data_IF_486304373002
#
_entry.id   IF_486304373002
#
_cell.length_a   1.000
_cell.length_b   1.000
_cell.length_c   1.000
_cell.angle_alpha   90.00
_cell.angle_beta   90.00
_cell.angle_gamma   90.00
#
_symmetry.space_group_name_H-M   'P 1'
#
loop_
_entity.id
_entity.type
_entity.pdbx_description
1 polymer ?
2 polymer ?
3 non-polymer ?
4 non-polymer ?
5 non-polymer ?
6 water ?
#
# COMPACT_ATOMS: atom_id res chain seq x y z
N UNK A 1 -2.25 -30.17 10.02
CA UNK A 1 -2.29 -28.68 10.10
C UNK A 1 -3.17 -28.10 9.00
N UNK A 2 -3.75 -26.93 9.27
CA UNK A 2 -4.59 -26.24 8.29
C UNK A 2 -4.26 -24.75 8.29
N UNK A 3 -4.36 -24.13 7.11
CA UNK A 3 -3.86 -22.77 6.91
C UNK A 3 -4.66 -21.68 7.64
N UNK A 4 -5.92 -21.96 7.96
CA UNK A 4 -6.77 -20.98 8.65
C UNK A 4 -6.40 -20.85 10.13
N UNK A 5 -5.79 -21.88 10.70
CA UNK A 5 -5.31 -21.86 12.09
C UNK A 5 -3.81 -21.57 12.17
N UNK A 6 -3.43 -20.45 12.76
CA UNK A 6 -2.03 -20.10 12.98
C UNK A 6 -1.22 -20.06 11.68
N UNK A 7 -1.90 -19.71 10.58
CA UNK A 7 -1.27 -19.70 9.25
C UNK A 7 -0.67 -21.05 8.84
N UNK A 8 -1.21 -22.15 9.40
CA UNK A 8 -0.69 -23.49 9.13
C UNK A 8 0.75 -23.71 9.58
N UNK A 9 1.23 -22.85 10.47
CA UNK A 9 2.63 -22.86 10.89
C UNK A 9 3.60 -22.18 9.93
N UNK A 10 3.10 -21.70 8.80
CA UNK A 10 3.95 -21.10 7.76
C UNK A 10 4.36 -19.69 8.12
N UNK A 11 5.57 -19.32 7.74
CA UNK A 11 6.04 -17.95 7.93
C UNK A 11 5.32 -17.00 6.96
N UNK A 12 5.08 -17.47 5.73
CA UNK A 12 4.42 -16.66 4.68
C UNK A 12 3.15 -17.35 4.19
N UNK A 13 3.17 -17.91 2.98
CA UNK A 13 1.92 -18.36 2.35
C UNK A 13 1.69 -19.85 2.60
N UNK A 14 0.43 -20.26 2.59
CA UNK A 14 0.02 -21.62 2.96
C UNK A 14 -1.06 -22.15 2.02
N UNK A 15 -0.88 -23.39 1.55
CA UNK A 15 -1.87 -24.10 0.72
C UNK A 15 -2.31 -25.38 1.40
N UNK A 16 -3.61 -25.62 1.48
CA UNK A 16 -4.15 -26.91 1.94
C UNK A 16 -4.21 -27.87 0.76
N UNK A 17 -3.93 -29.14 1.04
CA UNK A 17 -3.95 -30.18 0.01
C UNK A 17 -4.82 -31.33 0.47
N UNK A 18 -5.27 -32.16 -0.46
CA UNK A 18 -6.22 -33.22 -0.13
C UNK A 18 -5.65 -34.21 0.88
N UNK A 19 -6.14 -34.11 2.13
CA UNK A 19 -5.93 -35.15 3.13
C UNK A 19 -4.84 -34.91 4.15
N UNK A 20 -5.12 -34.08 5.14
CA UNK A 20 -4.15 -33.72 6.21
C UNK A 20 -2.77 -33.31 5.68
N UNK A 21 -2.74 -32.70 4.48
CA UNK A 21 -1.52 -32.19 3.87
C UNK A 21 -1.53 -30.67 3.80
N UNK A 22 -0.36 -30.07 3.94
CA UNK A 22 -0.19 -28.62 3.88
C UNK A 22 1.14 -28.30 3.19
N UNK A 23 1.16 -27.30 2.32
CA UNK A 23 2.42 -26.84 1.74
C UNK A 23 2.57 -25.35 2.02
N UNK A 24 3.70 -24.96 2.61
CA UNK A 24 4.02 -23.54 2.76
C UNK A 24 4.77 -23.07 1.53
N UNK A 25 4.64 -21.78 1.25
CA UNK A 25 5.36 -21.19 0.13
C UNK A 25 5.90 -19.83 0.55
N UNK A 26 6.83 -19.30 -0.26
CA UNK A 26 7.44 -18.00 0.00
C UNK A 26 7.31 -17.09 -1.21
N UNK A 27 7.30 -15.80 -0.94
CA UNK A 27 7.27 -14.77 -1.97
C UNK A 27 8.53 -14.86 -2.84
N UNK A 28 8.45 -14.35 -4.07
CA UNK A 28 9.65 -14.18 -4.88
C UNK A 28 10.72 -13.45 -4.07
N UNK A 29 11.98 -13.85 -4.24
CA UNK A 29 13.07 -13.29 -3.48
C UNK A 29 13.36 -13.99 -2.16
N UNK A 30 12.63 -15.07 -1.92
CA UNK A 30 12.78 -15.91 -0.73
C UNK A 30 12.75 -17.38 -1.13
N UNK A 31 13.39 -18.23 -0.33
CA UNK A 31 13.29 -19.69 -0.50
C UNK A 31 12.84 -20.34 0.79
N UNK A 32 12.17 -21.48 0.67
CA UNK A 32 11.64 -22.22 1.82
C UNK A 32 12.74 -23.09 2.40
N UNK A 33 12.91 -23.06 3.72
CA UNK A 33 13.90 -23.91 4.40
C UNK A 33 13.37 -25.34 4.56
N UNK A 34 14.29 -26.22 4.94
CA UNK A 34 13.96 -27.65 5.08
C UNK A 34 12.96 -27.94 6.21
N UNK A 35 12.75 -26.98 7.12
CA UNK A 35 11.68 -27.13 8.11
C UNK A 35 10.28 -27.08 7.48
N UNK A 36 10.21 -26.62 6.24
CA UNK A 36 8.95 -26.59 5.49
C UNK A 36 8.05 -25.41 5.80
N UNK A 37 8.51 -24.50 6.66
CA UNK A 37 7.71 -23.36 7.12
C UNK A 37 8.42 -22.01 6.99
N UNK A 38 9.74 -21.98 7.16
CA UNK A 38 10.51 -20.73 7.23
C UNK A 38 10.94 -20.27 5.85
N UNK A 39 11.02 -18.95 5.68
CA UNK A 39 11.45 -18.35 4.42
C UNK A 39 12.72 -17.54 4.65
N UNK A 40 13.71 -17.70 3.78
CA UNK A 40 14.96 -16.97 3.87
C UNK A 40 15.21 -16.17 2.59
N UNK A 41 15.66 -14.90 2.71
CA UNK A 41 15.94 -14.14 1.49
C UNK A 41 16.98 -14.78 0.59
N UNK A 42 16.78 -14.65 -0.73
CA UNK A 42 17.70 -15.14 -1.75
C UNK A 42 18.30 -13.98 -2.56
N UNK A 43 17.85 -12.77 -2.26
CA UNK A 43 18.31 -11.56 -2.95
C UNK A 43 18.69 -10.49 -1.93
N UNK A 44 19.34 -9.42 -2.40
CA UNK A 44 19.85 -8.38 -1.53
C UNK A 44 18.71 -7.54 -0.93
N UNK A 45 17.67 -7.29 -1.73
CA UNK A 45 16.56 -6.41 -1.34
C UNK A 45 15.22 -7.11 -1.50
N UNK A 46 14.96 -8.11 -0.64
CA UNK A 46 13.69 -8.79 -0.68
C UNK A 46 12.55 -7.88 -0.24
N UNK A 47 11.35 -8.12 -0.76
CA UNK A 47 10.20 -7.29 -0.36
C UNK A 47 9.91 -7.37 1.13
N UNK A 48 9.45 -6.26 1.68
CA UNK A 48 8.91 -6.24 3.02
C UNK A 48 9.94 -6.25 4.13
N UNK A 49 11.22 -6.08 3.78
CA UNK A 49 12.28 -5.96 4.78
C UNK A 49 12.98 -4.62 4.63
N UNK A 50 13.44 -4.08 5.76
CA UNK A 50 13.97 -2.72 5.82
C UNK A 50 15.48 -2.80 6.02
N UNK A 51 16.26 -2.61 4.94
CA UNK A 51 17.71 -2.82 4.96
C UNK A 51 18.44 -2.19 6.15
N UNK A 52 18.15 -0.93 6.49
CA UNK A 52 18.93 -0.28 7.55
C UNK A 52 18.67 -0.91 8.91
N UNK A 53 17.50 -1.53 9.10
CA UNK A 53 17.18 -2.25 10.34
C UNK A 53 17.70 -3.69 10.31
N UNK A 54 17.68 -4.33 9.13
CA UNK A 54 18.23 -5.68 8.98
C UNK A 54 19.74 -5.68 9.25
N UNK A 55 20.42 -4.65 8.74
CA UNK A 55 21.84 -4.45 9.04
C UNK A 55 22.05 -4.05 10.50
N UNK A 56 21.12 -3.27 11.04
CA UNK A 56 21.18 -2.84 12.44
C UNK A 56 21.34 -4.02 13.41
N UNK A 57 20.81 -5.18 13.02
CA UNK A 57 20.93 -6.41 13.81
C UNK A 57 21.83 -7.44 13.12
N UNK B 1 -0.43 13.14 7.60
CA UNK B 1 -0.58 12.29 8.78
C UNK B 1 -0.76 13.17 10.02
N UNK B 2 -1.84 12.94 10.76
CA UNK B 2 -2.10 13.66 12.01
C UNK B 2 -1.74 12.79 13.20
N UNK B 3 -0.92 13.34 14.11
CA UNK B 3 -0.58 12.66 15.36
C UNK B 3 0.43 11.53 15.26
N UNK B 4 1.22 11.52 14.19
CA UNK B 4 2.27 10.52 14.03
C UNK B 4 3.64 11.06 14.38
N UNK B 5 4.66 10.51 13.74
CA UNK B 5 6.04 10.90 13.93
C UNK B 5 6.75 10.87 12.60
N UNK B 6 7.92 11.50 12.55
CA UNK B 6 8.75 11.41 11.35
C UNK B 6 9.18 9.95 11.18
N UNK B 7 9.04 9.44 9.96
CA UNK B 7 9.54 8.11 9.64
C UNK B 7 11.06 8.25 9.44
N UNK B 8 11.88 7.60 10.28
CA UNK B 8 13.31 7.79 10.09
C UNK B 8 13.72 7.42 8.67
N UNK B 9 14.58 8.22 8.06
CA UNK B 9 14.95 8.05 6.66
C UNK B 9 15.35 6.59 6.38
N UNK B 10 14.73 6.00 5.36
CA UNK B 10 15.02 4.62 4.99
C UNK B 10 14.14 3.58 5.66
N UNK B 11 13.33 3.97 6.64
CA UNK B 11 12.47 3.00 7.36
C UNK B 11 11.09 2.79 6.73
N UNK B 12 10.77 3.56 5.69
CA UNK B 12 9.56 3.44 4.92
C UNK B 12 9.94 3.31 3.43
N UNK B 13 10.79 2.33 3.07
CA UNK B 13 11.48 2.40 1.77
C UNK B 13 10.61 2.11 0.53
N UNK B 14 9.38 1.68 0.78
CA UNK B 14 8.39 1.38 -0.26
C UNK B 14 7.48 2.58 -0.55
N UNK B 15 7.59 3.65 0.25
CA UNK B 15 6.73 4.80 0.09
C UNK B 15 7.06 5.51 -1.23
N UNK B 16 6.01 5.86 -1.97
CA UNK B 16 6.14 6.63 -3.21
C UNK B 16 5.49 8.00 -3.03
N UNK B 17 6.09 9.01 -3.65
CA UNK B 17 5.50 10.34 -3.79
C UNK B 17 5.12 10.53 -5.25
N UNK B 18 3.85 10.86 -5.48
CA UNK B 18 3.35 11.17 -6.81
C UNK B 18 3.26 12.68 -6.98
N UNK B 19 3.78 13.16 -8.10
CA UNK B 19 3.80 14.59 -8.45
C UNK B 19 3.12 14.81 -9.78
N UNK B 20 2.38 15.92 -9.89
CA UNK B 20 1.86 16.37 -11.18
C UNK B 20 2.36 17.80 -11.41
N UNK B 21 3.08 17.99 -12.50
CA UNK B 21 3.73 19.28 -12.79
C UNK B 21 4.56 19.78 -11.59
N UNK B 22 5.24 18.84 -10.92
CA UNK B 22 6.14 19.17 -9.82
C UNK B 22 5.48 19.31 -8.46
N UNK B 23 4.14 19.33 -8.44
CA UNK B 23 3.36 19.56 -7.22
C UNK B 23 2.89 18.23 -6.63
N UNK B 24 2.89 18.16 -5.31
CA UNK B 24 2.48 16.97 -4.58
C UNK B 24 1.02 16.60 -4.93
N UNK B 25 0.80 15.35 -5.32
CA UNK B 25 -0.54 14.86 -5.64
C UNK B 25 -1.02 13.88 -4.57
N UNK B 26 -0.23 12.85 -4.34
CA UNK B 26 -0.65 11.70 -3.54
C UNK B 26 0.55 10.85 -3.17
N UNK B 27 0.31 9.80 -2.39
CA UNK B 27 1.30 8.77 -2.12
C UNK B 27 1.04 7.53 -2.94
N UNK B 28 1.87 6.52 -2.71
CA UNK B 28 1.71 5.23 -3.35
C UNK B 28 2.63 4.26 -2.66
N UNK B 29 2.56 3.00 -3.09
CA UNK B 29 3.38 1.92 -2.55
C UNK B 29 4.08 1.15 -3.67
N UNK B 30 5.39 1.05 -3.59
CA UNK B 30 6.15 0.22 -4.52
C UNK B 30 5.94 -1.25 -4.18
N UNK B 31 5.53 -2.07 -5.15
CA UNK B 31 5.37 -3.52 -4.89
C UNK B 31 6.32 -4.42 -5.71
N UNK B 32 6.95 -3.83 -6.71
CA UNK B 32 8.14 -4.44 -7.35
C UNK B 32 8.81 -3.32 -8.14
N UNK B 33 9.83 -3.62 -8.94
CA UNK B 33 10.64 -2.52 -9.49
C UNK B 33 9.95 -1.62 -10.52
N UNK B 34 8.85 -2.07 -11.11
CA UNK B 34 8.12 -1.19 -12.05
C UNK B 34 6.67 -0.90 -11.70
N UNK B 35 6.16 -1.45 -10.60
CA UNK B 35 4.74 -1.34 -10.25
C UNK B 35 4.50 -0.65 -8.93
N UNK B 36 3.56 0.31 -8.94
CA UNK B 36 3.19 1.10 -7.76
C UNK B 36 1.68 1.02 -7.57
N UNK B 37 1.24 0.81 -6.34
CA UNK B 37 -0.19 0.80 -6.02
C UNK B 37 -0.55 2.14 -5.38
N UNK B 38 -1.64 2.75 -5.82
CA UNK B 38 -2.09 4.03 -5.28
C UNK B 38 -3.62 4.00 -5.19
N UNK B 39 -4.26 5.18 -5.05
CA UNK B 39 -5.71 5.29 -4.96
C UNK B 39 -6.27 5.86 -6.26
N UNK B 40 -7.36 5.28 -6.75
CA UNK B 40 -8.01 5.75 -7.98
C UNK B 40 -8.36 7.23 -7.91
N UNK B 41 -8.85 7.66 -6.75
CA UNK B 41 -9.38 9.04 -6.62
C UNK B 41 -8.32 10.12 -6.82
N UNK B 42 -7.06 9.74 -6.68
CA UNK B 42 -5.94 10.66 -6.91
C UNK B 42 -5.90 11.18 -8.34
N UNK B 43 -6.55 10.49 -9.26
CA UNK B 43 -6.45 10.77 -10.69
C UNK B 43 -7.71 11.37 -11.30
N UNK B 44 -8.66 11.77 -10.45
CA UNK B 44 -9.94 12.31 -10.92
C UNK B 44 -9.81 13.59 -11.75
N UNK B 45 -8.82 14.43 -11.43
CA UNK B 45 -8.73 15.76 -12.04
C UNK B 45 -7.49 15.93 -12.93
N UNK B 46 -6.83 14.83 -13.27
CA UNK B 46 -5.65 14.89 -14.12
C UNK B 46 -6.05 15.29 -15.53
N UNK B 47 -5.36 16.30 -16.06
CA UNK B 47 -5.64 16.80 -17.40
C UNK B 47 -4.57 16.31 -18.37
N UNK B 48 -3.31 16.52 -18.02
CA UNK B 48 -2.21 16.01 -18.83
C UNK B 48 -1.58 14.81 -18.13
N UNK B 49 -1.98 13.62 -18.58
CA UNK B 49 -1.50 12.38 -17.98
C UNK B 49 0.00 12.19 -18.14
N UNK B 50 0.62 12.96 -19.03
CA UNK B 50 2.03 12.79 -19.34
C UNK B 50 2.97 13.57 -18.42
N UNK B 51 2.41 14.34 -17.47
CA UNK B 51 3.22 15.08 -16.48
C UNK B 51 3.18 14.49 -15.07
N UNK B 52 2.81 13.21 -14.99
CA UNK B 52 2.79 12.47 -13.72
C UNK B 52 4.15 11.83 -13.46
N UNK B 53 4.70 12.06 -12.28
CA UNK B 53 6.00 11.53 -11.89
C UNK B 53 5.89 10.79 -10.56
N UNK B 54 6.56 9.65 -10.46
CA UNK B 54 6.70 8.91 -9.20
C UNK B 54 8.10 9.09 -8.68
N UNK B 55 8.24 9.38 -7.38
CA UNK B 55 9.53 9.50 -6.74
C UNK B 55 9.68 8.43 -5.66
N UNK B 56 10.75 7.64 -5.77
CA UNK B 56 11.13 6.67 -4.76
C UNK B 56 12.33 7.18 -3.99
N UNK B 57 12.49 6.71 -2.75
CA UNK B 57 13.64 7.07 -1.93
C UNK B 57 13.55 8.48 -1.36
N UNK B 58 12.36 9.05 -1.39
CA UNK B 58 12.16 10.42 -0.90
C UNK B 58 12.03 10.39 0.62
N UNK B 59 12.41 11.50 1.24
CA UNK B 59 12.28 11.63 2.67
C UNK B 59 11.98 13.08 3.02
N UNK B 60 12.94 13.96 2.76
CA UNK B 60 12.81 15.40 3.06
C UNK B 60 12.61 16.16 1.75
N UNK B 61 11.45 16.80 1.62
CA UNK B 61 11.10 17.49 0.38
C UNK B 61 11.90 18.77 0.14
N UNK B 62 12.57 19.27 1.17
CA UNK B 62 13.33 20.52 1.07
C UNK B 62 14.72 20.33 0.48
N UNK B 63 15.24 19.10 0.46
CA UNK B 63 16.60 18.87 0.02
C UNK B 63 16.74 17.64 -0.85
N UNK B 64 17.74 17.66 -1.72
CA UNK B 64 18.10 16.51 -2.53
C UNK B 64 19.32 15.88 -1.90
N UNK B 65 19.22 14.61 -1.53
CA UNK B 65 20.37 13.92 -0.93
C UNK B 65 20.95 12.80 -1.78
N UNK B 66 20.40 12.59 -2.97
CA UNK B 66 20.94 11.60 -3.89
C UNK B 66 20.30 10.23 -3.86
N UNK B 67 19.45 9.98 -2.86
CA UNK B 67 18.78 8.67 -2.76
C UNK B 67 17.45 8.64 -3.50
N UNK B 68 16.98 9.81 -3.94
CA UNK B 68 15.71 9.93 -4.66
C UNK B 68 15.87 9.37 -6.07
N UNK B 69 14.83 8.68 -6.55
CA UNK B 69 14.78 8.17 -7.92
C UNK B 69 13.43 8.55 -8.50
N UNK B 70 13.43 9.31 -9.59
CA UNK B 70 12.20 9.77 -10.23
C UNK B 70 11.94 8.98 -11.50
N UNK B 71 10.67 8.64 -11.74
CA UNK B 71 10.28 7.93 -12.95
C UNK B 71 8.98 8.49 -13.50
N UNK B 72 8.88 8.51 -14.83
CA UNK B 72 7.60 8.81 -15.46
C UNK B 72 6.65 7.65 -15.26
N UNK B 73 5.37 7.99 -15.12
CA UNK B 73 4.31 6.99 -15.03
C UNK B 73 3.80 6.68 -16.44
N UNK B 74 3.98 5.43 -16.86
CA UNK B 74 3.63 4.98 -18.22
C UNK B 74 2.18 4.50 -18.34
N UNK B 75 1.59 4.03 -17.25
CA UNK B 75 0.23 3.51 -17.25
C UNK B 75 -0.38 3.72 -15.89
N UNK B 76 -1.65 4.16 -15.87
CA UNK B 76 -2.45 4.25 -14.66
C UNK B 76 -3.68 3.39 -14.90
N UNK B 77 -3.80 2.29 -14.16
CA UNK B 77 -4.86 1.31 -14.38
C UNK B 77 -5.85 1.36 -13.23
N UNK B 78 -7.12 1.55 -13.57
CA UNK B 78 -8.18 1.74 -12.58
C UNK B 78 -9.30 0.72 -12.83
N UNK B 79 -9.89 0.17 -11.76
CA UNK B 79 -10.95 -0.82 -12.01
C UNK B 79 -12.18 -0.21 -12.66
N UNK B 80 -12.86 -0.99 -13.51
CA UNK B 80 -14.08 -0.55 -14.19
C UNK B 80 -15.16 -0.08 -13.21
N UNK B 81 -15.15 -0.67 -12.02
CA UNK B 81 -16.18 -0.43 -11.01
C UNK B 81 -16.02 0.90 -10.26
N UNK B 82 -14.86 1.54 -10.38
CA UNK B 82 -14.62 2.84 -9.73
C UNK B 82 -15.36 3.95 -10.47
N UNK B 83 -16.05 4.80 -9.72
CA UNK B 83 -16.76 5.94 -10.28
C UNK B 83 -16.14 7.23 -9.73
N UNK B 84 -15.55 8.06 -10.61
CA UNK B 84 -14.95 9.31 -10.14
C UNK B 84 -15.85 10.12 -9.21
N UNK B 85 -15.25 10.66 -8.14
CA UNK B 85 -15.96 11.47 -7.17
C UNK B 85 -16.61 10.70 -6.03
N UNK B 86 -16.52 9.37 -6.09
CA UNK B 86 -17.10 8.50 -5.06
C UNK B 86 -16.01 7.70 -4.35
N UNK B 87 -16.40 6.79 -3.45
CA UNK B 87 -15.46 6.17 -2.50
C UNK B 87 -15.09 4.71 -2.79
N UNK B 88 -15.97 3.96 -3.44
CA UNK B 88 -15.78 2.51 -3.59
C UNK B 88 -14.75 2.18 -4.66
N UNK B 89 -14.06 1.06 -4.48
CA UNK B 89 -13.06 0.57 -5.45
C UNK B 89 -11.92 1.57 -5.67
N UNK B 90 -11.42 2.12 -4.58
CA UNK B 90 -10.42 3.18 -4.63
C UNK B 90 -9.00 2.64 -4.70
N UNK B 91 -8.64 2.16 -5.88
CA UNK B 91 -7.33 1.56 -6.13
C UNK B 91 -6.88 1.86 -7.55
N UNK B 92 -5.58 2.09 -7.72
CA UNK B 92 -4.95 2.27 -9.04
C UNK B 92 -3.63 1.51 -9.04
N UNK B 93 -3.30 0.91 -10.19
CA UNK B 93 -2.03 0.25 -10.39
C UNK B 93 -1.26 1.04 -11.45
N UNK B 94 -0.05 1.48 -11.11
CA UNK B 94 0.76 2.36 -11.93
C UNK B 94 1.98 1.61 -12.43
N UNK B 95 2.22 1.67 -13.74
CA UNK B 95 3.41 1.11 -14.36
C UNK B 95 4.41 2.24 -14.57
N UNK B 96 5.63 2.07 -14.06
CA UNK B 96 6.68 3.05 -14.26
C UNK B 96 7.30 2.86 -15.64
N UNK B 97 7.81 3.94 -16.23
CA UNK B 97 8.39 3.89 -17.58
C UNK B 97 9.70 3.10 -17.61
N UNK B 98 10.40 3.08 -16.48
CA UNK B 98 11.65 2.37 -16.33
C UNK B 98 11.69 1.87 -14.89
N UNK B 99 12.28 0.68 -14.67
CA UNK B 99 12.32 0.23 -13.27
C UNK B 99 13.13 1.15 -12.37
N UNK B 100 12.73 1.24 -11.11
CA UNK B 100 13.61 1.82 -10.10
C UNK B 100 14.68 0.79 -9.75
N UNK B 101 15.78 1.27 -9.17
CA UNK B 101 16.88 0.43 -8.75
C UNK B 101 16.74 0.21 -7.26
N UNK B 102 16.68 -1.04 -6.83
CA UNK B 102 16.54 -1.27 -5.41
C UNK B 102 17.84 -0.93 -4.71
N UNK B 103 17.69 -0.29 -3.56
CA UNK B 103 18.79 0.19 -2.72
C UNK B 103 18.36 0.14 -1.25
N UNK B 104 19.24 0.52 -0.33
CA UNK B 104 18.85 0.58 1.08
C UNK B 104 17.64 1.49 1.29
N UNK B 105 17.42 2.43 0.37
CA UNK B 105 16.36 3.43 0.51
C UNK B 105 15.16 3.22 -0.41
N UNK B 106 15.23 2.20 -1.25
CA UNK B 106 14.17 1.89 -2.20
C UNK B 106 13.96 0.36 -2.22
N UNK B 107 12.85 -0.08 -1.65
CA UNK B 107 12.55 -1.52 -1.49
C UNK B 107 11.05 -1.71 -1.63
N UNK B 108 10.61 -2.75 -2.36
CA UNK B 108 9.16 -2.97 -2.50
C UNK B 108 8.53 -3.55 -1.24
N UNK B 109 7.27 -3.22 -1.01
CA UNK B 109 6.43 -3.89 -0.01
C UNK B 109 5.85 -5.15 -0.62
N UNK B 110 5.74 -6.23 0.15
CA UNK B 110 5.21 -7.46 -0.40
C UNK B 110 3.69 -7.36 -0.63
N UNK B 111 3.25 -7.67 -1.84
CA UNK B 111 1.83 -7.85 -2.12
C UNK B 111 1.48 -9.28 -1.73
N UNK B 112 0.65 -9.46 -0.67
CA UNK B 112 0.41 -10.80 -0.16
C UNK B 112 -0.56 -11.61 -1.01
N UNK B 113 -0.55 -12.93 -0.85
CA UNK B 113 -1.62 -13.74 -1.40
C UNK B 113 -2.94 -13.42 -0.69
N UNK B 114 -4.04 -13.57 -1.40
CA UNK B 114 -5.36 -13.25 -0.86
C UNK B 114 -5.68 -14.04 0.39
N UNK B 115 -5.50 -15.36 0.34
CA UNK B 115 -5.80 -16.22 1.49
C UNK B 115 -5.03 -15.81 2.74
N UNK B 116 -3.73 -15.60 2.59
CA UNK B 116 -2.89 -15.15 3.69
C UNK B 116 -3.38 -13.81 4.24
N UNK B 117 -3.71 -12.89 3.36
CA UNK B 117 -4.15 -11.58 3.79
C UNK B 117 -5.48 -11.64 4.55
N UNK B 118 -6.40 -12.46 4.07
CA UNK B 118 -7.74 -12.57 4.66
C UNK B 118 -7.72 -13.38 5.97
N UNK B 119 -6.95 -14.46 5.97
CA UNK B 119 -6.93 -15.40 7.10
C UNK B 119 -6.01 -14.97 8.23
N UNK B 120 -4.95 -14.25 7.90
CA UNK B 120 -3.89 -13.93 8.86
C UNK B 120 -3.65 -12.44 9.03
N UNK B 121 -3.34 -11.73 7.94
CA UNK B 121 -3.01 -10.32 8.08
C UNK B 121 -4.17 -9.47 8.59
N UNK B 122 -5.39 -9.86 8.23
CA UNK B 122 -6.58 -9.10 8.60
C UNK B 122 -6.80 -9.07 10.10
N UNK B 123 -6.15 -9.98 10.82
CA UNK B 123 -6.29 -10.07 12.28
C UNK B 123 -5.10 -9.53 13.06
N UNK B 124 -4.10 -9.01 12.35
CA UNK B 124 -3.05 -8.24 13.00
C UNK B 124 -3.64 -6.88 13.35
N UNK B 125 -3.61 -6.53 14.63
CA UNK B 125 -4.35 -5.35 15.07
C UNK B 125 -3.80 -4.04 14.51
N UNK B 126 -2.50 -3.82 14.69
CA UNK B 126 -1.88 -2.53 14.30
C UNK B 126 -1.12 -2.64 13.01
N UNK B 127 -1.16 -1.55 12.23
CA UNK B 127 -0.42 -1.40 10.98
C UNK B 127 0.03 0.05 10.82
N UNK B 128 1.02 0.26 9.96
CA UNK B 128 1.58 1.60 9.73
C UNK B 128 0.99 2.25 8.48
N UNK B 129 0.63 3.52 8.63
CA UNK B 129 0.21 4.37 7.51
C UNK B 129 1.17 5.54 7.43
N UNK B 130 1.49 5.99 6.22
CA UNK B 130 2.53 7.00 6.04
C UNK B 130 2.26 7.94 4.87
N UNK B 131 2.88 9.12 4.92
CA UNK B 131 2.79 10.09 3.84
C UNK B 131 3.26 11.48 4.20
N UNK B 132 3.22 12.35 3.19
CA UNK B 132 3.60 13.77 3.33
C UNK B 132 2.35 14.64 3.35
N UNK B 133 1.22 14.08 3.80
CA UNK B 133 -0.02 14.82 3.85
C UNK B 133 -0.09 15.82 4.99
N UNK B 134 -1.28 16.36 5.17
CA UNK B 134 -1.54 17.40 6.17
C UNK B 134 -1.24 16.88 7.57
N UNK B 135 -0.57 17.70 8.37
CA UNK B 135 -0.23 17.37 9.75
C UNK B 135 -1.38 17.65 10.71
N UNK B 136 -2.34 18.44 10.23
CA UNK B 136 -3.54 18.78 10.98
C UNK B 136 -4.65 18.95 9.95
N UNK B 137 -5.89 18.74 10.37
CA UNK B 137 -7.02 19.11 9.53
C UNK B 137 -6.97 20.61 9.25
N UNK B 138 -7.14 20.98 7.98
CA UNK B 138 -7.03 22.38 7.54
C UNK B 138 -5.63 22.98 7.77
N UNK B 139 -4.61 22.13 7.82
CA UNK B 139 -3.25 22.56 8.10
C UNK B 139 -2.29 22.30 6.95
N UNK B 140 -1.06 22.74 7.13
CA UNK B 140 0.00 22.57 6.14
C UNK B 140 0.42 21.11 6.04
N UNK B 141 0.95 20.74 4.87
CA UNK B 141 1.50 19.39 4.64
C UNK B 141 2.91 19.25 5.20
N UNK B 142 3.34 18.00 5.37
CA UNK B 142 4.64 17.69 5.96
C UNK B 142 5.79 17.81 4.96
N UNK B 143 6.94 18.30 5.43
CA UNK B 143 8.16 18.34 4.61
C UNK B 143 9.00 17.06 4.77
N UNK B 144 8.83 16.36 5.89
CA UNK B 144 9.47 15.05 6.11
C UNK B 144 8.40 13.96 6.15
N UNK B 145 8.74 12.78 5.65
CA UNK B 145 7.81 11.66 5.65
C UNK B 145 7.37 11.30 7.06
N UNK B 146 6.06 11.19 7.26
CA UNK B 146 5.47 10.89 8.57
C UNK B 146 4.86 9.49 8.55
N UNK B 147 4.79 8.88 9.73
CA UNK B 147 4.27 7.53 9.88
C UNK B 147 3.44 7.44 11.18
N UNK B 148 2.41 6.60 11.14
CA UNK B 148 1.45 6.48 12.24
C UNK B 148 0.99 5.02 12.38
N UNK B 149 0.94 4.53 13.61
CA UNK B 149 0.48 3.18 13.89
C UNK B 149 -1.01 3.27 14.20
N UNK B 150 -1.82 2.54 13.44
CA UNK B 150 -3.28 2.56 13.61
C UNK B 150 -3.85 1.14 13.79
N UNK B 151 -4.82 0.98 14.69
CA UNK B 151 -5.50 -0.30 14.86
C UNK B 151 -6.68 -0.47 13.91
N UNK B 152 -6.85 -1.69 13.40
CA UNK B 152 -7.91 -2.03 12.44
C UNK B 152 -9.16 -2.45 13.21
N UNK B 153 -10.31 -2.10 12.66
CA UNK B 153 -11.61 -2.48 13.21
C UNK B 153 -12.36 -3.39 12.24
N UNK B 154 -13.10 -4.36 12.77
CA UNK B 154 -14.10 -5.06 11.96
C UNK B 154 -15.18 -4.06 11.60
N UNK B 155 -15.73 -4.16 10.39
CA UNK B 155 -16.61 -3.11 9.88
C UNK B 155 -17.87 -2.94 10.75
N UNK B 156 -18.42 -4.05 11.23
CA UNK B 156 -19.56 -3.99 12.17
C UNK B 156 -19.23 -3.11 13.38
N UNK B 157 -18.01 -3.28 13.92
CA UNK B 157 -17.56 -2.49 15.06
C UNK B 157 -17.34 -1.02 14.68
N UNK B 158 -16.76 -0.78 13.50
CA UNK B 158 -16.56 0.59 13.01
C UNK B 158 -17.89 1.35 12.97
N UNK B 159 -18.91 0.71 12.43
CA UNK B 159 -20.24 1.32 12.29
C UNK B 159 -20.87 1.60 13.65
N UNK B 160 -20.71 0.64 14.57
CA UNK B 160 -21.23 0.77 15.94
C UNK B 160 -20.49 1.86 16.72
N UNK B 161 -19.18 1.95 16.52
CA UNK B 161 -18.35 2.92 17.23
C UNK B 161 -18.33 4.33 16.61
N UNK B 162 -18.87 4.47 15.39
CA UNK B 162 -18.83 5.76 14.69
C UNK B 162 -20.07 6.60 14.97
N UNK B 163 -19.88 7.91 15.09
CA UNK B 163 -20.98 8.84 15.40
C UNK B 163 -20.51 10.29 15.31
N UNK B 168 -23.23 10.40 3.79
CA UNK B 168 -22.35 9.54 4.59
C UNK B 168 -22.15 8.18 3.91
N UNK B 169 -21.03 8.00 3.18
CA UNK B 169 -20.86 6.78 2.39
C UNK B 169 -20.83 5.48 3.19
N UNK B 170 -21.30 4.40 2.57
CA UNK B 170 -21.28 3.08 3.18
C UNK B 170 -19.84 2.57 3.29
N UNK B 171 -19.58 1.74 4.28
CA UNK B 171 -18.30 1.03 4.38
C UNK B 171 -18.54 -0.32 3.73
N UNK B 172 -18.02 -0.48 2.51
CA UNK B 172 -18.31 -1.67 1.71
C UNK B 172 -17.31 -2.79 2.00
N UNK B 173 -17.52 -3.94 1.36
CA UNK B 173 -16.61 -5.08 1.50
C UNK B 173 -15.24 -4.80 0.87
N UNK B 174 -15.12 -3.70 0.16
CA UNK B 174 -13.86 -3.30 -0.50
C UNK B 174 -13.08 -2.25 0.30
N UNK B 175 -13.50 -2.07 1.56
CA UNK B 175 -12.92 -1.10 2.48
C UNK B 175 -12.74 -1.73 3.85
N UNK B 176 -11.92 -1.09 4.68
CA UNK B 176 -11.92 -1.34 6.12
C UNK B 176 -11.57 -0.07 6.89
N UNK B 177 -11.99 -0.03 8.15
CA UNK B 177 -11.71 1.10 9.03
C UNK B 177 -10.48 0.84 9.87
N UNK B 178 -9.71 1.90 10.13
CA UNK B 178 -8.58 1.83 11.03
C UNK B 178 -8.34 3.21 11.62
N UNK B 179 -7.87 3.23 12.86
CA UNK B 179 -7.48 4.49 13.51
C UNK B 179 -8.18 4.69 14.83
N UNK B 180 -8.56 5.95 15.08
CA UNK B 180 -9.04 6.39 16.39
C UNK B 180 -10.20 7.37 16.22
N UNK B 181 -11.14 7.32 17.14
CA UNK B 181 -12.32 8.18 17.09
C UNK B 181 -12.24 9.41 18.00
N UNK B 182 -11.10 9.62 18.66
CA UNK B 182 -10.94 10.72 19.62
C UNK B 182 -10.32 11.99 19.01
N UNK B 183 -10.11 11.98 17.69
CA UNK B 183 -9.63 13.15 16.97
C UNK B 183 -8.14 13.45 17.06
N UNK B 184 -7.36 12.47 17.50
CA UNK B 184 -5.93 12.67 17.77
C UNK B 184 -5.01 12.20 16.64
N UNK B 185 -5.44 11.18 15.92
CA UNK B 185 -4.57 10.42 15.02
C UNK B 185 -5.31 9.89 13.81
N UNK B 186 -4.80 10.18 12.61
CA UNK B 186 -5.45 9.77 11.36
C UNK B 186 -4.48 10.01 10.19
N UNK B 187 -4.77 9.39 9.06
CA UNK B 187 -4.16 9.80 7.81
C UNK B 187 -5.04 10.92 7.27
N UNK B 188 -4.54 11.70 6.32
CA UNK B 188 -5.29 12.86 5.82
C UNK B 188 -5.25 12.91 4.30
N UNK B 189 -5.84 13.99 3.78
CA UNK B 189 -5.99 14.24 2.34
C UNK B 189 -4.76 13.88 1.51
N UNK B 190 -3.64 14.54 1.80
CA UNK B 190 -2.43 14.41 0.99
C UNK B 190 -1.69 13.08 1.12
N UNK B 191 -2.15 12.24 2.04
CA UNK B 191 -1.61 10.89 2.25
C UNK B 191 -2.29 9.86 1.36
N UNK B 192 -3.39 10.25 0.70
CA UNK B 192 -4.14 9.36 -0.19
C UNK B 192 -3.23 8.56 -1.10
N UNK B 193 -3.52 7.27 -1.23
CA UNK B 193 -2.77 6.38 -2.11
C UNK B 193 -1.63 5.68 -1.40
N UNK B 194 -1.23 6.19 -0.23
CA UNK B 194 -0.11 5.66 0.50
C UNK B 194 -0.41 4.32 1.16
N UNK B 195 0.64 3.66 1.65
CA UNK B 195 0.50 2.34 2.21
C UNK B 195 -0.12 2.27 3.59
N UNK B 196 -0.92 1.23 3.79
CA UNK B 196 -1.27 0.69 5.11
C UNK B 196 -0.54 -0.66 5.13
N UNK B 197 0.52 -0.73 5.91
CA UNK B 197 1.48 -1.85 5.87
C UNK B 197 1.40 -2.64 7.16
N UNK B 198 1.38 -3.96 7.04
CA UNK B 198 1.12 -4.86 8.18
C UNK B 198 2.29 -5.83 8.34
N UNK B 199 2.82 -5.92 9.56
CA UNK B 199 3.95 -6.78 9.86
C UNK B 199 3.48 -8.18 10.28
N UNK B 200 4.11 -9.21 9.72
CA UNK B 200 3.87 -10.58 10.17
C UNK B 200 5.17 -11.39 10.09
N UNK B 201 5.60 -11.90 11.25
CA UNK B 201 6.79 -12.75 11.35
C UNK B 201 7.98 -12.24 10.54
N UNK B 202 8.32 -10.97 10.76
CA UNK B 202 9.55 -10.38 10.25
C UNK B 202 9.50 -9.73 8.89
N UNK B 203 8.31 -9.70 8.28
CA UNK B 203 8.13 -9.15 6.93
C UNK B 203 6.88 -8.28 6.89
N UNK B 204 6.93 -7.22 6.06
CA UNK B 204 5.81 -6.29 5.94
C UNK B 204 5.07 -6.50 4.62
N UNK B 205 3.75 -6.32 4.68
CA UNK B 205 2.82 -6.63 3.59
C UNK B 205 1.84 -5.49 3.36
N UNK B 206 1.42 -5.31 2.11
CA UNK B 206 0.41 -4.29 1.77
C UNK B 206 -0.99 -4.81 2.06
N UNK B 207 -1.66 -4.18 3.03
CA UNK B 207 -3.03 -4.54 3.37
C UNK B 207 -4.07 -3.46 3.06
N UNK B 208 -3.66 -2.20 2.98
CA UNK B 208 -4.61 -1.14 2.67
C UNK B 208 -3.99 0.03 1.93
N UNK B 209 -4.86 0.89 1.41
CA UNK B 209 -4.48 2.12 0.73
C UNK B 209 -5.24 3.27 1.42
N UNK B 210 -4.52 4.34 1.79
CA UNK B 210 -5.17 5.53 2.35
C UNK B 210 -6.21 6.00 1.34
N UNK B 211 -7.47 6.06 1.77
CA UNK B 211 -8.59 6.29 0.83
C UNK B 211 -9.48 7.47 1.22
N UNK B 212 -10.23 7.36 2.30
CA UNK B 212 -11.15 8.44 2.66
C UNK B 212 -11.52 8.48 4.14
N UNK B 213 -12.40 9.41 4.47
CA UNK B 213 -12.99 9.52 5.80
C UNK B 213 -13.76 10.82 5.87
N UNK B 214 -14.30 11.14 7.04
CA UNK B 214 -14.98 12.41 7.28
C UNK B 214 -13.94 13.40 7.79
N UNK B 215 -13.42 14.25 6.90
CA UNK B 215 -12.33 15.14 7.27
C UNK B 215 -11.13 14.32 7.72
N UNK B 216 -10.23 14.92 8.49
CA UNK B 216 -9.07 14.22 9.06
C UNK B 216 -9.08 14.31 10.57
N UNK B 217 -8.97 13.16 11.23
CA UNK B 217 -9.00 13.08 12.69
C UNK B 217 -10.21 13.80 13.25
N UNK B 218 -11.38 13.53 12.66
CA UNK B 218 -12.63 14.09 13.14
C UNK B 218 -13.15 13.22 14.27
N UNK B 219 -13.54 13.85 15.38
CA UNK B 219 -14.04 13.09 16.53
C UNK B 219 -15.26 12.28 16.09
N UNK B 220 -15.31 11.02 16.53
CA UNK B 220 -16.41 10.11 16.20
C UNK B 220 -16.29 9.39 14.86
N UNK B 221 -15.14 9.49 14.23
CA UNK B 221 -14.93 8.88 12.91
C UNK B 221 -13.54 8.28 12.76
N UNK B 222 -13.45 7.22 11.97
CA UNK B 222 -12.20 6.51 11.72
C UNK B 222 -11.78 6.72 10.28
N UNK B 223 -10.51 6.46 10.00
CA UNK B 223 -10.01 6.47 8.63
C UNK B 223 -10.54 5.25 7.89
N UNK B 224 -10.78 5.41 6.59
CA UNK B 224 -11.26 4.30 5.77
C UNK B 224 -10.21 4.01 4.69
N UNK B 225 -9.90 2.72 4.54
CA UNK B 225 -8.82 2.26 3.68
C UNK B 225 -9.35 1.27 2.68
N UNK B 226 -8.77 1.26 1.47
CA UNK B 226 -9.12 0.26 0.47
C UNK B 226 -8.62 -1.10 0.94
N UNK B 227 -9.49 -2.11 0.87
CA UNK B 227 -9.16 -3.46 1.32
C UNK B 227 -8.46 -4.21 0.19
N UNK B 228 -7.13 -4.15 0.23
CA UNK B 228 -6.30 -4.62 -0.89
C UNK B 228 -6.48 -6.11 -1.16
N UNK B 229 -6.83 -6.88 -0.14
CA UNK B 229 -7.04 -8.33 -0.33
C UNK B 229 -8.08 -8.67 -1.41
N UNK B 230 -9.04 -7.78 -1.62
CA UNK B 230 -10.07 -7.98 -2.65
C UNK B 230 -9.54 -7.84 -4.08
N UNK B 231 -8.34 -7.26 -4.22
CA UNK B 231 -7.79 -6.91 -5.52
C UNK B 231 -6.51 -7.67 -5.90
N UNK B 232 -6.10 -8.65 -5.10
CA UNK B 232 -4.82 -9.33 -5.36
C UNK B 232 -4.79 -9.96 -6.76
N UNK B 233 -5.82 -10.74 -7.09
CA UNK B 233 -5.88 -11.43 -8.37
C UNK B 233 -6.00 -10.46 -9.55
N UNK B 234 -6.74 -9.37 -9.35
CA UNK B 234 -6.86 -8.30 -10.35
C UNK B 234 -5.49 -7.67 -10.63
N UNK B 235 -4.77 -7.33 -9.57
CA UNK B 235 -3.43 -6.76 -9.69
C UNK B 235 -2.45 -7.71 -10.33
N UNK B 236 -2.44 -8.97 -9.89
CA UNK B 236 -1.48 -9.93 -10.42
C UNK B 236 -1.70 -10.17 -11.92
N UNK B 237 -2.96 -10.22 -12.33
CA UNK B 237 -3.24 -10.41 -13.76
C UNK B 237 -2.71 -9.24 -14.57
N UNK B 238 -2.93 -8.03 -14.09
CA UNK B 238 -2.49 -6.85 -14.81
C UNK B 238 -0.97 -6.77 -14.90
N UNK B 239 -0.27 -7.20 -13.86
CA UNK B 239 1.20 -7.16 -13.86
C UNK B 239 1.82 -8.14 -14.87
N UNK B 240 1.04 -9.13 -15.31
CA UNK B 240 1.47 -10.09 -16.33
C UNK B 240 1.14 -9.62 -17.74
N UNK B 241 0.40 -8.52 -17.84
CA UNK B 241 -0.09 -8.01 -19.12
C UNK B 241 0.91 -7.09 -19.81
N UNK B 242 0.82 -7.02 -21.14
CA UNK B 242 1.63 -6.06 -21.89
C UNK B 242 1.05 -4.66 -21.79
N UNK B 243 1.91 -3.63 -21.77
CA UNK B 243 1.45 -2.24 -21.79
C UNK B 243 0.60 -1.92 -23.02
N UNK B 244 -0.30 -0.94 -22.88
CA UNK B 244 -1.14 -0.47 -23.97
C UNK B 244 -0.91 1.02 -24.19
N UNK B 245 -1.02 1.48 -25.46
CA UNK B 245 -0.90 2.90 -25.73
C UNK B 245 -1.91 3.72 -24.94
N UNK B 246 -1.52 4.91 -24.51
CA UNK B 246 -2.36 5.77 -23.67
C UNK B 246 -2.24 5.45 -22.19
N UNK B 247 -2.01 6.46 -21.37
CA UNK B 247 -1.66 6.27 -19.96
C UNK B 247 -2.79 5.64 -19.18
N UNK B 248 -3.98 6.23 -19.22
CA UNK B 248 -5.12 5.71 -18.48
C UNK B 248 -5.67 4.44 -19.12
N UNK B 249 -5.84 3.40 -18.31
CA UNK B 249 -6.50 2.16 -18.71
C UNK B 249 -7.54 1.80 -17.67
N UNK B 250 -8.79 1.66 -18.08
CA UNK B 250 -9.80 1.10 -17.22
C UNK B 250 -9.86 -0.41 -17.49
N UNK B 251 -9.71 -1.20 -16.44
CA UNK B 251 -9.65 -2.66 -16.57
C UNK B 251 -10.82 -3.30 -15.86
N UNK B 252 -11.42 -4.34 -16.45
CA UNK B 252 -12.59 -4.95 -15.80
C UNK B 252 -12.28 -5.46 -14.40
N UNK B 253 -13.22 -5.23 -13.49
CA UNK B 253 -13.17 -5.82 -12.17
C UNK B 253 -14.51 -6.49 -11.90
N UNK B 254 -14.50 -7.74 -11.40
CA UNK B 254 -13.36 -8.56 -11.00
C UNK B 254 -12.45 -8.99 -12.15
X LIG C 1 14.71 14.84 -0.66
X LIG D 1 -14.60 -7.36 8.56
X LIG D 1 -13.23 -7.84 8.66
X LIG D 1 -15.22 -7.90 7.36
X LIG D 1 -15.33 -7.82 9.75
X LIG D 1 -14.60 -5.90 8.53
X LIG E 1 -1.99 -9.46 -22.61
X LIG E 1 -0.68 -8.80 -22.60
X LIG E 1 -2.33 -9.83 -23.98
X LIG E 1 -1.92 -10.66 -21.79
X LIG E 1 -3.00 -8.55 -22.09
X LIG F 1 -8.84 10.41 6.38
X LIG F 1 -12.14 11.07 -1.45
X LIG F 1 -12.67 14.39 3.11
X LIG F 1 -9.20 12.00 0.81
X LIG F 1 -8.88 10.76 4.91
X LIG F 1 -13.87 11.32 0.35
X LIG F 1 -16.21 11.30 -0.20
X LIG F 1 -7.97 10.27 4.00
X LIG F 1 -15.90 11.15 -1.54
X LIG F 1 -12.43 8.78 -2.20
X LIG F 1 -11.18 11.91 -0.65
X LIG F 1 -9.94 12.03 3.16
X LIG F 1 -9.06 11.53 2.24
X LIG F 1 -10.21 11.28 0.05
X LIG F 1 -10.90 12.88 2.71
X LIG F 1 -13.56 11.18 -0.99
X LIG F 1 -9.87 11.65 4.48
X LIG F 1 -11.26 13.13 -0.67
X LIG F 1 -13.49 14.98 3.82
X LIG F 1 -8.06 10.65 2.65
X LIG F 1 -14.57 11.08 -1.94
X LIG F 1 -11.75 13.40 3.74
X LIG F 1 -12.61 14.62 1.78
X LIG F 1 -15.20 11.39 0.74
X LIG F 1 -11.72 9.70 -1.35
X LIG F 1 -17.52 11.37 0.20
X LIG F 1 -8.30 9.07 6.67
#
# INVERSE_FOLDING_TARGET
LICVNENGGCEQYCSDHTGTKRSCRCHEGYSLLADGVSCTPTVEYPCGKIPILEKRNASKPQGR
IVGGKVCPKGECPWQVLLLVNGAQLCGGTLINTIWVVSAAHCFDKIKNWRNLIAVLGEHDLSEHDGDEQSRRVAQVIIPSTYVPGTTNHDIALLRLHQPVVLTDHVVPLCLPERTFSERTLAFVRFSLVSGWGQLLDRGATALELMVLNVPRLMTQDCLQQSRKVGDSPNITEYMFCAGYSDGSKDSCKGDSGGPHATHYRGTWYLTGIVSWGQGCATVGHFGVYTRVSQYIEWLQKLMRSEPRPGVLLRAPFP
CA CA
SO4 S O1 O2 O3 O4
SO4 S O1 O2 O3 O4
7YP C5 C6 C7 C10 C15 C17 C20 C21 C22 C26 C1 C2 C3 N4 O8 C9 C11 O12 O13 C14 C16 C18 N19 C23 O24 O25 N27
#
